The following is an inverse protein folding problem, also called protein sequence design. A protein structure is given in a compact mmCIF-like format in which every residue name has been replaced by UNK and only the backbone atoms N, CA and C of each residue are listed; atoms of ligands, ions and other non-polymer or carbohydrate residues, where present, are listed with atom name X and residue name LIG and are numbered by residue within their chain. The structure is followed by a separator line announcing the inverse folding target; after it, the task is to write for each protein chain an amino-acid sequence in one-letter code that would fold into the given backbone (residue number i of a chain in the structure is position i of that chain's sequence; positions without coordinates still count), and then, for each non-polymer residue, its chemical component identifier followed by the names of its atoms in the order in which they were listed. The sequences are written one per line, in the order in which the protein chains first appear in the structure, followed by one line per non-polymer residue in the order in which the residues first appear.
data_IF_404117874122
#
_entry.id   IF_404117874122
#
_cell.length_a   1.000
_cell.length_b   1.000
_cell.length_c   1.000
_cell.angle_alpha   90.00
_cell.angle_beta   90.00
_cell.angle_gamma   90.00
#
_symmetry.space_group_name_H-M   'P 1'
#
loop_
_entity.id
_entity.type
_entity.pdbx_description
1 polymer ?
#
# COMPACT_ATOMS: atom_id res chain seq x y z
N UNK A 1 47.95 17.79 -8.01
CA UNK A 1 46.76 18.94 -8.37
C UNK A 1 46.80 20.04 -9.02
N UNK A 2 46.49 20.10 -9.85
CA UNK A 2 46.18 21.00 -10.92
C UNK A 2 45.10 22.04 -10.39
N UNK A 3 45.46 23.46 -10.68
CA UNK A 3 44.58 24.30 -10.23
C UNK A 3 43.41 24.22 -11.15
N UNK A 4 42.33 23.38 -10.20
CA UNK A 4 40.65 23.62 -10.48
C UNK A 4 40.16 24.55 -11.00
N UNK A 5 40.84 25.21 -10.18
CA UNK A 5 40.01 27.45 -10.72
C UNK A 5 40.62 27.50 -11.99
N UNK A 6 42.15 27.21 -12.50
CA UNK A 6 42.86 27.55 -13.37
C UNK A 6 42.02 26.89 -15.07
N UNK A 7 41.76 25.50 -14.89
CA UNK A 7 41.16 24.70 -16.02
C UNK A 7 39.90 25.20 -15.97
N UNK A 8 38.99 25.16 -14.72
CA UNK A 8 37.86 26.59 -15.17
C UNK A 8 37.95 27.52 -16.08
N UNK A 9 38.77 28.24 -15.74
CA UNK A 9 38.78 29.29 -16.69
C UNK A 9 39.46 29.31 -18.28
N UNK A 10 40.15 28.61 -17.77
CA UNK A 10 40.72 28.17 -19.32
C UNK A 10 40.22 27.40 -20.47
N UNK A 11 39.29 26.57 -19.91
CA UNK A 11 38.36 25.80 -20.75
C UNK A 11 36.78 26.45 -21.13
N UNK A 12 36.36 27.59 -19.79
CA UNK A 12 35.40 28.79 -20.30
C UNK A 12 35.93 29.49 -21.36
N UNK A 13 37.19 30.00 -21.41
CA UNK A 13 37.90 31.02 -22.91
C UNK A 13 37.27 29.96 -23.86
N UNK A 14 37.88 28.92 -24.14
CA UNK A 14 37.18 27.74 -25.31
C UNK A 14 35.99 27.92 -25.77
N UNK A 15 35.11 27.96 -24.72
CA UNK A 15 33.61 28.18 -25.24
C UNK A 15 32.88 26.15 -24.51
N UNK A 16 33.25 25.59 -23.63
CA UNK A 16 33.41 24.43 -23.45
C UNK A 16 31.83 24.70 -22.28
N UNK A 17 30.99 23.85 -22.22
CA UNK A 17 29.97 23.57 -21.04
C UNK A 17 30.43 23.57 -20.06
N UNK A 18 29.85 23.75 -18.50
CA UNK A 18 30.51 23.90 -17.25
C UNK A 18 30.33 22.00 -16.84
N UNK A 19 29.40 21.46 -17.71
CA UNK A 19 28.69 19.78 -17.52
C UNK A 19 29.73 19.33 -17.97
N UNK A 20 30.36 19.61 -19.14
CA UNK A 20 31.54 18.89 -19.78
C UNK A 20 32.81 18.76 -18.83
N UNK A 21 33.09 20.04 -18.43
CA UNK A 21 34.11 20.08 -17.50
C UNK A 21 33.80 18.99 -15.96
N UNK A 22 32.75 19.25 -15.65
CA UNK A 22 32.68 18.69 -14.56
C UNK A 22 32.48 17.06 -15.01
N UNK A 23 32.04 16.42 -16.33
CA UNK A 23 32.28 15.33 -16.50
C UNK A 23 33.09 14.59 -16.86
N UNK A 24 34.57 15.65 -17.25
CA UNK A 24 35.78 15.01 -17.04
C UNK A 24 36.43 14.60 -15.96
N UNK A 25 35.66 15.91 -15.08
CA UNK A 25 36.86 15.82 -13.91
C UNK A 25 36.41 14.59 -12.77
N UNK A 26 35.15 14.41 -12.85
CA UNK A 26 34.54 13.10 -11.95
C UNK A 26 35.05 11.60 -12.97
N UNK A 27 35.41 11.41 -14.27
CA UNK A 27 35.63 10.31 -14.78
C UNK A 27 37.34 10.79 -14.36
N UNK A 28 38.00 11.73 -14.03
CA UNK A 28 39.56 12.01 -13.66
C UNK A 28 39.49 11.02 -12.79
N UNK A 29 38.48 11.85 -11.27
CA UNK A 29 38.89 11.83 -9.88
C UNK A 29 38.54 9.72 -9.20
N UNK A 30 37.07 9.25 -10.46
CA UNK A 30 36.63 7.97 -10.13
C UNK A 30 37.97 7.13 -10.68
N UNK A 31 38.29 7.28 -11.64
CA UNK A 31 39.74 6.49 -12.03
C UNK A 31 40.16 6.32 -11.08
N UNK A 32 40.79 7.55 -10.40
CA UNK A 32 42.21 7.50 -9.78
C UNK A 32 41.98 6.93 -7.66
N UNK A 33 40.78 7.03 -7.92
CA UNK A 33 39.87 6.13 -6.71
C UNK A 33 40.03 4.96 -6.84
N UNK A 34 39.45 4.43 -7.98
CA UNK A 34 39.52 2.96 -8.29
C UNK A 34 41.30 2.48 -8.03
N UNK A 35 42.14 3.02 -8.62
CA UNK A 35 43.79 2.92 -8.72
C UNK A 35 44.32 3.15 -7.16
N UNK A 36 43.79 3.90 -6.36
CA UNK A 36 44.12 3.81 -4.83
C UNK A 36 42.97 2.94 -4.28
N UNK A 37 42.38 1.98 -4.43
CA UNK A 37 41.46 1.32 -3.58
C UNK A 37 42.48 0.00 -3.85
N UNK A 38 42.73 0.00 -5.37
CA UNK A 38 43.97 -1.68 -5.66
C UNK A 38 45.09 -1.30 -5.34
N UNK A 39 45.58 -0.26 -4.91
CA UNK A 39 46.67 0.24 -3.73
C UNK A 39 46.71 -0.25 -2.43
N UNK A 40 45.61 0.06 -2.10
CA UNK A 40 45.08 -0.46 -0.95
C UNK A 40 44.47 -2.06 -0.63
N UNK A 41 44.36 -2.64 -1.24
CA UNK A 41 44.30 -4.32 -1.38
C UNK A 41 45.44 -4.98 -1.24
N UNK A 42 46.78 -4.19 -2.47
CA UNK A 42 47.55 -5.22 -2.80
C UNK A 42 48.32 -4.77 -1.47
N UNK A 43 48.34 -3.48 -0.60
CA UNK A 43 49.17 -3.07 0.74
C UNK A 43 50.59 -2.50 -0.51
N UNK A 44 50.84 -1.98 -1.91
CA UNK A 44 52.25 -1.57 -2.52
C UNK A 44 51.85 -0.96 -3.58
N UNK A 45 52.31 0.34 -4.22
CA UNK A 45 52.30 0.99 -4.94
C UNK A 45 52.73 0.05 -6.64
N UNK A 46 52.14 0.96 -7.81
CA UNK A 46 52.46 0.53 -8.91
C UNK A 46 54.41 0.98 -9.24
N UNK A 47 54.69 -0.65 -9.72
CA UNK A 47 56.15 -0.83 -9.86
C UNK A 47 57.24 -0.78 -8.19
N UNK A 48 56.25 -0.74 -7.29
CA UNK A 48 57.25 -0.94 -5.98
C UNK A 48 57.61 -2.54 -5.91
N UNK A 49 59.09 -2.58 -5.02
CA UNK A 49 59.80 -3.67 -5.10
C UNK A 49 59.04 -4.79 -4.28
N UNK A 50 58.11 -4.06 -3.53
CA UNK A 50 57.41 -5.44 -2.39
C UNK A 50 56.38 -6.22 -3.38
N UNK A 51 55.94 -5.62 -4.30
CA UNK A 51 55.17 -6.23 -5.33
C UNK A 51 56.08 -7.71 -6.11
N UNK A 52 57.15 -7.95 -6.16
CA UNK A 52 57.94 -9.00 -6.57
C UNK A 52 57.98 -10.43 -5.74
N UNK A 53 57.16 -11.60 -6.03
CA UNK A 53 56.96 -12.31 -5.59
C UNK A 53 56.04 -12.49 -4.44
N UNK A 54 55.14 -11.40 -4.06
CA UNK A 54 53.64 -11.13 -3.16
C UNK A 54 52.78 -12.31 -3.40
N UNK A 55 52.78 -13.38 -4.31
CA UNK A 55 51.55 -14.59 -4.90
C UNK A 55 50.54 -13.02 -5.42
N UNK A 56 50.45 -12.13 -5.25
CA UNK A 56 49.20 -11.66 -6.49
C UNK A 56 50.26 -10.35 -6.89
N UNK A 57 49.41 -10.20 -8.10
CA UNK A 57 50.26 -8.95 -8.83
C UNK A 57 48.84 -8.04 -9.24
N UNK A 58 49.76 -6.47 -10.53
CA UNK A 58 48.43 -5.97 -11.04
C UNK A 58 48.19 -6.69 -12.45
N UNK A 59 47.35 -6.84 -12.86
CA UNK A 59 47.18 -7.22 -14.06
C UNK A 59 46.06 -6.80 -15.26
N UNK A 60 46.71 -5.19 -15.24
CA UNK A 60 46.17 -4.15 -16.28
C UNK A 60 44.45 -3.83 -15.97
N UNK A 61 43.72 -3.53 -16.68
CA UNK A 61 42.65 -3.09 -16.37
C UNK A 61 41.50 -3.07 -17.76
N UNK A 62 40.30 -3.31 -17.42
CA UNK A 62 39.44 -3.36 -18.50
C UNK A 62 38.73 -1.88 -18.37
N UNK A 63 38.11 -1.63 -19.64
CA UNK A 63 37.39 0.12 -20.06
C UNK A 63 35.80 -0.79 -19.65
N UNK A 64 35.01 -0.01 -18.76
CA UNK A 64 33.90 -0.22 -18.19
C UNK A 64 33.45 1.44 -18.20
N UNK A 65 32.03 1.65 -19.19
CA UNK A 65 31.34 3.16 -19.17
C UNK A 65 30.20 3.17 -18.22
N UNK A 66 29.82 4.27 -17.68
CA UNK A 66 29.38 4.30 -16.59
C UNK A 66 28.60 5.72 -16.78
N UNK A 67 27.10 6.09 -16.64
CA UNK A 67 26.20 6.78 -17.12
C UNK A 67 25.93 7.80 -15.68
N UNK A 68 26.72 9.26 -15.47
CA UNK A 68 26.19 10.00 -15.03
C UNK A 68 25.42 11.20 -15.32
N UNK A 69 25.04 11.81 -14.30
CA UNK A 69 23.96 13.16 -14.11
C UNK A 69 24.72 14.19 -15.53
N UNK A 70 25.70 13.93 -15.63
CA UNK A 70 26.75 14.71 -16.56
C UNK A 70 27.16 14.24 -17.99
N UNK A 71 26.70 13.05 -17.97
CA UNK A 71 26.92 12.59 -19.69
C UNK A 71 27.70 11.35 -19.33
N UNK A 72 28.18 9.88 -20.55
CA UNK A 72 28.87 8.41 -19.96
C UNK A 72 30.37 9.30 -19.92
N UNK A 73 30.83 8.56 -18.96
CA UNK A 73 32.01 8.25 -18.78
C UNK A 73 32.81 6.95 -18.60
N UNK A 74 33.82 7.44 -19.33
CA UNK A 74 35.08 5.79 -19.56
C UNK A 74 35.79 5.56 -18.16
N UNK A 75 35.21 4.35 -17.56
CA UNK A 75 36.05 4.18 -16.12
C UNK A 75 36.85 3.24 -16.63
N UNK A 76 38.06 2.84 -16.16
CA UNK A 76 39.17 1.78 -16.23
C UNK A 76 39.41 0.85 -14.91
N UNK A 77 38.64 0.30 -14.58
CA UNK A 77 38.18 -0.90 -13.91
C UNK A 77 39.85 -1.64 -13.43
N UNK A 78 40.57 -1.33 -12.27
CA UNK A 78 42.19 -1.98 -12.27
C UNK A 78 41.22 -3.81 -12.01
N UNK A 79 42.24 -4.39 -12.47
CA UNK A 79 42.48 -5.80 -12.23
C UNK A 79 43.70 -6.45 -11.34
N UNK A 80 43.41 -7.48 -10.45
CA UNK A 80 44.97 -8.45 -9.79
C UNK A 80 44.78 -9.59 -10.32
N UNK A 81 45.84 -9.96 -10.61
CA UNK A 81 46.02 -11.52 -11.29
C UNK A 81 45.62 -12.95 -10.86
N UNK A 82 44.77 -12.83 -9.66
CA UNK A 82 44.34 -13.57 -8.74
C UNK A 82 42.68 -13.55 -9.06
N UNK A 83 42.50 -12.61 -9.27
CA UNK A 83 41.12 -11.92 -9.45
C UNK A 83 40.18 -11.85 -8.35
N UNK A 84 41.11 -11.41 -7.13
CA UNK A 84 40.72 -11.21 -5.77
C UNK A 84 39.76 -9.90 -5.62
N UNK A 85 40.52 -9.04 -6.42
CA UNK A 85 40.11 -7.89 -6.30
C UNK A 85 38.46 -7.21 -5.69
N UNK A 86 37.31 -6.67 -5.42
CA UNK A 86 36.42 -6.06 -5.35
C UNK A 86 35.87 -5.27 -5.31
N UNK A 87 35.87 -4.20 -5.80
CA UNK A 87 35.83 -2.67 -6.11
C UNK A 87 35.02 -2.20 -5.07
N UNK A 88 34.91 -1.08 -4.24
CA UNK A 88 34.15 -0.87 -3.31
C UNK A 88 33.37 0.92 -3.70
N UNK A 89 34.13 1.61 -4.67
CA UNK A 89 33.70 2.95 -4.97
C UNK A 89 32.61 2.63 -6.58
N UNK A 90 32.54 1.35 -6.83
CA UNK A 90 32.02 1.31 -7.94
C UNK A 90 31.51 -0.19 -8.18
N UNK A 91 30.14 -0.92 -7.29
CA UNK A 91 29.51 -2.32 -7.27
C UNK A 91 29.82 -2.90 -8.55
N UNK A 92 30.35 -4.13 -8.01
CA UNK A 92 30.65 -4.78 -9.43
C UNK A 92 29.09 -5.04 -9.98
N UNK A 93 29.25 -5.07 -11.53
CA UNK A 93 27.93 -5.04 -12.29
C UNK A 93 26.87 -3.52 -12.08
N UNK A 94 26.92 -2.90 -11.02
CA UNK A 94 25.69 -1.58 -10.88
C UNK A 94 26.28 -0.38 -11.81
N UNK A 95 25.29 -0.49 -12.71
CA UNK A 95 25.40 0.86 -13.66
C UNK A 95 24.66 2.35 -13.16
N UNK A 96 24.15 2.63 -12.08
CA UNK A 96 23.09 3.06 -11.81
C UNK A 96 23.29 3.39 -9.93
N UNK A 97 23.22 4.53 -9.59
CA UNK A 97 23.11 4.85 -8.19
C UNK A 97 21.30 4.59 -7.94
N UNK A 98 21.81 3.80 -6.32
CA UNK A 98 19.75 3.43 -5.66
C UNK A 98 19.12 4.82 -5.49
N UNK A 99 19.21 5.75 -5.58
CA UNK A 99 18.27 7.36 -5.58
C UNK A 99 17.42 7.26 -7.05
N UNK A 100 17.45 6.61 -8.32
CA UNK A 100 16.61 6.47 -9.31
C UNK A 100 15.69 5.49 -9.15
N UNK A 101 15.90 4.35 -8.68
CA UNK A 101 15.21 3.32 -8.64
C UNK A 101 13.96 3.63 -7.36
N UNK A 102 14.24 4.20 -6.53
CA UNK A 102 13.62 4.54 -4.84
C UNK A 102 12.34 5.92 -5.41
N UNK A 103 13.03 6.70 -6.65
CA UNK A 103 12.36 7.44 -7.25
C UNK A 103 11.22 6.86 -8.34
N UNK A 104 11.34 6.04 -9.21
CA UNK A 104 10.98 5.51 -9.85
C UNK A 104 9.46 4.42 -9.18
N UNK A 105 9.92 3.92 -8.01
CA UNK A 105 8.93 3.46 -7.51
C UNK A 105 7.91 4.32 -6.46
N UNK A 106 8.38 5.30 -6.07
CA UNK A 106 7.49 6.61 -5.92
C UNK A 106 6.74 7.24 -6.56
N UNK A 107 6.99 7.23 -8.24
CA UNK A 107 6.34 7.91 -9.36
C UNK A 107 5.29 7.31 -9.18
N UNK A 108 5.42 5.57 -9.51
CA UNK A 108 4.56 4.16 -9.90
C UNK A 108 3.41 4.25 -8.94
N UNK A 109 3.54 4.50 -6.87
CA UNK A 109 3.36 4.59 -6.28
C UNK A 109 2.05 5.36 -6.28
N UNK A 110 2.76 6.30 -6.66
CA UNK A 110 1.66 7.84 -7.00
C UNK A 110 0.59 7.79 -7.80
N UNK A 111 0.86 6.84 -8.74
CA UNK A 111 0.12 6.31 -10.25
C UNK A 111 0.29 7.50 -11.02
N UNK A 112 1.02 7.43 -11.58
CA UNK A 112 2.27 8.06 -12.67
C UNK A 112 2.07 6.63 -13.66
N UNK A 113 1.65 6.79 -14.76
CA UNK A 113 2.06 5.74 -15.75
C UNK A 113 3.56 5.24 -16.09
N UNK A 114 3.87 4.02 -16.24
CA UNK A 114 5.14 3.63 -16.91
C UNK A 114 5.80 4.20 -18.03
N UNK A 115 4.97 4.97 -18.89
CA UNK A 115 5.09 5.86 -20.24
C UNK A 115 5.41 7.19 -19.53
N UNK A 116 4.28 7.81 -18.66
CA UNK A 116 4.69 8.93 -17.94
C UNK A 116 6.44 9.07 -17.46
N UNK A 117 6.54 7.97 -16.58
CA UNK A 117 7.49 7.75 -15.54
C UNK A 117 9.11 7.83 -16.68
N UNK A 118 8.70 6.65 -18.07
CA UNK A 118 9.51 6.93 -18.64
C UNK A 118 10.06 8.34 -19.41
N UNK A 119 8.95 8.97 -19.84
CA UNK A 119 8.86 10.30 -20.42
C UNK A 119 9.52 11.52 -19.40
N UNK A 120 9.02 11.40 -17.99
CA UNK A 120 9.69 12.37 -17.13
C UNK A 120 11.18 12.07 -16.88
N UNK A 121 11.69 10.64 -17.00
CA UNK A 121 13.05 10.36 -17.09
C UNK A 121 13.99 10.82 -17.59
N UNK A 122 13.22 10.34 -19.33
CA UNK A 122 13.52 11.13 -20.34
C UNK A 122 14.03 12.51 -20.32
N UNK A 123 13.04 13.47 -19.66
CA UNK A 123 13.45 14.67 -19.72
C UNK A 123 14.14 15.14 -18.47
N UNK A 124 14.34 14.67 -17.46
CA UNK A 124 15.69 14.81 -16.67
C UNK A 124 16.95 14.64 -16.73
N UNK A 125 16.76 12.96 -17.57
CA UNK A 125 18.38 12.70 -17.76
C UNK A 125 18.49 12.15 -18.26
N UNK A 126 17.70 12.20 -20.03
CA UNK A 126 18.31 11.60 -20.93
C UNK A 126 17.96 9.86 -21.34
N UNK A 127 18.40 9.62 -22.41
CA UNK A 127 17.88 8.50 -22.73
C UNK A 127 18.30 7.09 -22.34
N UNK A 128 18.07 7.33 -20.71
CA UNK A 128 19.06 6.05 -19.43
C UNK A 128 17.66 5.12 -19.34
N UNK A 129 16.54 5.12 -19.68
CA UNK A 129 15.38 4.35 -19.44
C UNK A 129 14.46 4.46 -20.12
N UNK A 130 14.26 3.05 -20.68
CA UNK A 130 13.12 2.54 -21.71
C UNK A 130 11.94 1.75 -20.32
N UNK A 131 11.17 2.24 -21.16
CA UNK A 131 9.68 1.22 -20.56
C UNK A 131 9.53 -0.02 -20.02
N UNK A 132 10.49 -1.11 -21.03
CA UNK A 132 10.57 -2.11 -20.07
C UNK A 132 12.00 -2.43 -19.05
N UNK A 133 12.96 -1.38 -19.09
CA UNK A 133 13.34 -1.09 -17.48
C UNK A 133 12.70 -0.53 -16.51
N UNK A 134 11.54 0.35 -16.61
CA UNK A 134 10.74 0.43 -15.62
C UNK A 134 9.78 -0.47 -15.39
N UNK A 135 9.59 -1.16 -16.13
CA UNK A 135 8.88 -2.63 -15.55
C UNK A 135 9.46 -3.66 -15.04
N UNK A 136 10.94 -3.79 -15.65
CA UNK A 136 11.86 -4.62 -14.55
C UNK A 136 12.35 -4.07 -13.39
N UNK A 137 12.00 -2.88 -13.13
CA UNK A 137 12.59 -2.12 -12.07
C UNK A 137 11.10 -2.25 -10.81
N UNK A 138 9.97 -2.62 -11.29
CA UNK A 138 8.41 -2.44 -10.79
C UNK A 138 8.05 -4.08 -10.43
N UNK A 139 9.14 -4.68 -10.70
CA UNK A 139 9.35 -6.41 -10.67
C UNK A 139 10.18 -6.59 -9.55
N UNK A 140 10.57 -5.80 -8.64
CA UNK A 140 11.43 -5.84 -7.67
C UNK A 140 10.13 -5.68 -6.09
N UNK A 141 9.22 -5.05 -6.76
CA UNK A 141 7.86 -4.73 -5.90
C UNK A 141 7.22 -6.01 -5.56
N UNK A 142 7.14 -7.12 -6.71
CA UNK A 142 6.73 -8.40 -6.27
C UNK A 142 6.92 -9.06 -4.93
N UNK A 143 8.70 -9.05 -4.53
CA UNK A 143 8.38 -9.39 -3.14
C UNK A 143 7.78 -9.01 -2.35
N UNK A 144 7.52 -7.58 -2.21
CA UNK A 144 6.88 -6.58 -1.08
C UNK A 144 5.19 -6.64 -1.54
N UNK A 145 4.81 -7.21 -2.19
CA UNK A 145 3.16 -8.40 -2.53
C UNK A 145 3.46 -9.43 -2.17
N UNK A 146 4.32 -10.54 -2.65
CA UNK A 146 4.15 -11.86 -1.26
C UNK A 146 4.58 -11.23 0.01
N UNK A 147 5.32 -10.55 0.48
CA UNK A 147 5.90 -10.27 1.99
C UNK A 147 4.02 -9.89 2.93
N UNK A 148 3.40 -8.50 1.84
CA UNK A 148 2.00 -8.45 2.02
C UNK A 148 1.41 -9.45 2.99
N UNK A 149 0.89 -10.14 1.59
CA UNK A 149 0.01 -11.12 1.89
C UNK A 149 0.37 -12.26 2.62
N UNK A 150 1.65 -12.57 3.19
CA UNK A 150 2.07 -13.71 4.31
C UNK A 150 3.02 -13.26 5.38
N UNK A 151 2.62 -11.54 5.57
CA UNK A 151 2.72 -11.17 7.25
C UNK A 151 2.38 -11.33 8.25
N UNK A 152 2.88 -11.85 9.27
CA UNK A 152 1.91 -11.93 10.43
C UNK A 152 1.38 -11.16 11.33
N UNK A 153 0.03 -11.53 11.91
CA UNK A 153 -0.68 -10.25 12.50
C UNK A 153 -0.37 -10.46 14.13
N UNK A 154 -1.02 -9.28 14.94
CA UNK A 154 -1.63 -9.40 16.37
C UNK A 154 -2.72 -10.51 16.14
N UNK A 155 -2.97 -10.99 17.32
CA UNK A 155 -3.89 -11.49 17.95
C UNK A 155 -5.55 -11.24 18.21
N UNK A 156 -4.90 -9.65 18.61
CA UNK A 156 -6.72 -9.31 18.91
C UNK A 156 -6.55 -7.92 18.12
N UNK A 157 -7.81 -7.69 17.44
CA UNK A 157 -8.32 -6.63 16.79
C UNK A 157 -10.32 -6.61 16.90
N UNK A 158 -9.97 -5.18 17.27
CA UNK A 158 -11.45 -4.97 17.67
C UNK A 158 -12.46 -4.51 16.74
N UNK A 159 -12.34 -4.23 15.37
CA UNK A 159 -12.90 -3.72 14.04
C UNK A 159 -12.45 -4.47 12.90
N UNK A 160 -12.72 -5.01 12.45
CA UNK A 160 -12.53 -5.32 10.45
C UNK A 160 -13.57 -4.59 10.06
N UNK A 161 -13.09 -4.33 9.31
CA UNK A 161 -14.27 -3.73 8.08
C UNK A 161 -13.85 -4.37 6.33
N UNK A 162 -15.16 -4.79 6.16
CA UNK A 162 -15.23 -5.73 4.92
C UNK A 162 -15.77 -4.89 3.59
N UNK A 163 -15.09 -4.30 2.59
CA UNK A 163 -15.86 -3.40 1.49
C UNK A 163 -15.11 -3.90 -0.08
N UNK A 164 -15.60 -4.04 -0.80
CA UNK A 164 -15.56 -4.15 -2.42
C UNK A 164 -15.40 -2.67 -2.90
N UNK A 165 -14.37 -3.09 -3.74
CA UNK A 165 -14.28 -1.82 -5.03
C UNK A 165 -13.76 -2.62 -5.93
N UNK A 166 -15.30 -2.08 -7.05
CA UNK A 166 -14.59 -2.48 -9.21
C UNK A 166 -14.04 -1.90 -9.43
N UNK A 167 -12.98 -2.67 -10.28
CA UNK A 167 -11.81 -1.81 -10.84
C UNK A 167 -11.98 -2.68 -12.17
N UNK A 168 -11.29 -1.80 -13.18
CA UNK A 168 -11.34 -2.24 -14.81
C UNK A 168 -9.93 -2.96 -14.73
N UNK A 169 -9.77 -4.69 -15.24
CA UNK A 169 -8.45 -5.32 -15.42
C UNK A 169 -8.63 -5.56 -16.66
N UNK A 170 -7.32 -5.73 -17.66
CA UNK A 170 -7.25 -6.94 -18.54
C UNK A 170 -6.30 -7.98 -18.10
N UNK A 171 -7.36 -9.16 -18.63
CA UNK A 171 -6.82 -10.24 -18.70
C UNK A 171 -7.21 -11.00 -19.98
N UNK A 172 -8.23 -11.49 -20.98
CA UNK A 172 -8.15 -11.61 -22.52
C UNK A 172 -9.24 -10.22 -23.04
N UNK A 173 -10.14 -10.05 -22.07
CA UNK A 173 -10.80 -9.06 -22.19
C UNK A 173 -10.91 -7.58 -20.93
N UNK A 174 -11.22 -6.43 -21.23
CA UNK A 174 -11.21 -5.55 -19.97
C UNK A 174 -12.57 -6.27 -19.46
N UNK A 175 -12.90 -6.40 -18.20
CA UNK A 175 -13.92 -6.71 -17.11
C UNK A 175 -13.31 -5.90 -16.32
N UNK A 176 -14.82 -5.49 -15.11
CA UNK A 176 -14.95 -4.56 -14.08
C UNK A 176 -14.79 -6.44 -13.10
N UNK A 177 -13.72 -5.92 -12.62
CA UNK A 177 -13.59 -7.17 -10.99
C UNK A 177 -13.45 -6.53 -10.22
N UNK A 178 -13.99 -7.42 -8.60
CA UNK A 178 -14.28 -6.70 -7.35
C UNK A 178 -12.73 -6.80 -6.67
N UNK A 179 -12.05 -5.67 -6.23
CA UNK A 179 -11.20 -5.62 -4.67
C UNK A 179 -11.77 -5.89 -3.95
N UNK A 180 -12.05 -6.60 -3.06
CA UNK A 180 -12.17 -6.98 -1.54
C UNK A 180 -11.52 -6.41 -0.84
N UNK A 181 -11.29 -5.60 0.35
CA UNK A 181 -10.33 -5.41 1.43
C UNK A 181 -10.88 -5.71 2.61
N UNK A 182 -10.29 -5.44 3.49
CA UNK A 182 -10.17 -6.00 4.64
C UNK A 182 -8.91 -5.07 5.45
N UNK A 183 -9.71 -4.27 6.32
CA UNK A 183 -9.01 -3.01 7.26
C UNK A 183 -9.25 -3.49 8.71
N UNK A 184 -7.99 -3.71 9.73
CA UNK A 184 -8.78 -3.62 10.65
C UNK A 184 -8.14 -2.59 11.77
N UNK A 185 -8.74 -2.98 13.01
CA UNK A 185 -8.45 -1.47 14.24
C UNK A 185 -8.20 -2.10 15.04
N UNK A 186 -6.72 -2.44 15.58
CA UNK A 186 -5.98 -3.26 16.90
C UNK A 186 -6.96 -2.53 18.17
N UNK A 187 -6.29 -3.55 19.13
CA UNK A 187 -7.03 -2.82 20.64
C UNK A 187 -6.86 -1.59 21.34
N UNK A 188 -4.98 -1.09 20.74
CA UNK A 188 -4.75 0.18 20.70
C UNK A 188 -5.25 1.47 19.87
N UNK A 189 -6.08 1.07 18.75
CA UNK A 189 -6.98 2.31 17.86
C UNK A 189 -6.21 2.11 16.49
N UNK A 190 -5.17 1.49 16.08
CA UNK A 190 -3.92 1.70 15.29
C UNK A 190 -5.17 1.00 14.21
N UNK A 191 -4.88 1.31 12.62
CA UNK A 191 -5.69 1.45 11.92
C UNK A 191 -4.63 0.80 10.95
N UNK A 192 -5.20 -0.29 9.82
CA UNK A 192 -4.10 -1.14 9.32
C UNK A 192 -4.67 -1.82 7.84
N UNK A 193 -4.82 -1.48 7.02
CA UNK A 193 -4.87 -2.47 5.41
C UNK A 193 -4.78 -3.88 5.78
N UNK A 194 -5.29 -4.81 6.53
CA UNK A 194 -4.78 -6.25 6.60
C UNK A 194 -4.58 -7.06 5.14
N UNK A 195 -5.81 -7.00 4.27
CA UNK A 195 -5.86 -7.73 3.38
C UNK A 195 -6.15 -7.08 2.16
N UNK A 196 -6.12 -7.59 0.94
CA UNK A 196 -6.91 -7.61 -0.50
C UNK A 196 -6.60 -8.55 -0.81
N UNK A 197 -7.99 -8.80 -1.61
CA UNK A 197 -7.73 -10.12 -2.84
C UNK A 197 -8.59 -9.00 -4.13
N UNK A 198 -8.13 -9.83 -5.56
CA UNK A 198 -8.81 -9.49 -6.88
C UNK A 198 -9.91 -10.82 -6.89
N UNK A 199 -11.44 -10.66 -6.84
CA UNK A 199 -11.96 -11.41 -7.56
C UNK A 199 -13.05 -10.97 -8.51
N UNK A 200 -13.31 -12.21 -9.49
CA UNK A 200 -14.34 -11.59 -11.05
C UNK A 200 -15.66 -11.48 -10.17
N UNK A 201 -16.09 -11.85 -9.12
CA UNK A 201 -17.46 -11.26 -9.07
C UNK A 201 -17.25 -11.69 -6.86
N UNK A 202 -18.49 -10.42 -6.69
CA UNK A 202 -18.68 -10.15 -5.42
C UNK A 202 -19.66 -11.34 -4.79
N UNK A 203 -18.97 -12.31 -3.81
CA UNK A 203 -19.60 -13.75 -3.66
C UNK A 203 -19.08 -13.43 -1.48
N UNK A 204 -19.61 -13.82 -0.85
CA UNK A 204 -19.33 -13.92 0.57
C UNK A 204 -18.65 -15.12 0.76
N UNK A 205 -18.49 -16.05 0.08
CA UNK A 205 -17.42 -17.01 0.04
C UNK A 205 -16.19 -16.39 0.23
N UNK A 206 -15.94 -15.41 -0.89
CA UNK A 206 -14.20 -14.35 -1.26
C UNK A 206 -13.84 -14.06 0.52
N UNK A 207 -14.50 -13.60 1.06
CA UNK A 207 -14.48 -13.29 2.74
C UNK A 207 -14.19 -14.33 3.53
N UNK A 208 -15.05 -15.07 3.39
CA UNK A 208 -14.31 -16.67 4.36
C UNK A 208 -13.08 -16.97 3.96
N UNK A 209 -12.93 -16.79 2.71
CA UNK A 209 -11.12 -17.78 2.03
C UNK A 209 -10.29 -16.11 3.07
N UNK A 210 -11.11 -14.89 2.50
CA UNK A 210 -9.95 -13.90 3.09
C UNK A 210 -9.64 -13.86 4.71
N UNK A 211 -10.74 -13.99 5.27
CA UNK A 211 -10.95 -13.92 7.13
C UNK A 211 -10.36 -15.35 7.19
N UNK A 212 -10.41 -16.44 6.50
CA UNK A 212 -9.68 -17.67 7.41
C UNK A 212 -7.61 -17.31 6.98
N UNK A 213 -7.54 -17.18 5.71
CA UNK A 213 -6.38 -16.73 5.56
C UNK A 213 -5.68 -15.87 6.76
N UNK A 214 -6.40 -14.38 7.01
CA UNK A 214 -6.26 -13.60 7.87
C UNK A 214 -5.86 -14.69 9.56
N UNK A 215 -6.71 -15.37 9.52
CA UNK A 215 -7.09 -16.03 10.90
C UNK A 215 -5.83 -17.10 11.32
N UNK A 216 -5.33 -18.09 10.08
CA UNK A 216 -4.05 -18.24 9.90
C UNK A 216 -2.64 -17.66 10.03
N UNK A 217 -2.71 -16.42 10.08
CA UNK A 217 -1.62 -15.37 9.95
C UNK A 217 -1.36 -15.00 11.61
N UNK A 218 -2.24 -15.12 12.35
CA UNK A 218 -2.42 -15.08 13.56
C UNK A 218 -3.39 -14.10 14.05
N UNK A 219 -4.11 -13.35 13.35
CA UNK A 219 -5.87 -13.10 13.76
C UNK A 219 -6.75 -13.68 14.25
N UNK A 220 -6.85 -13.96 15.80
CA UNK A 220 -7.33 -15.03 16.47
C UNK A 220 -8.53 -14.28 17.09
N UNK A 221 -8.65 -13.58 17.45
CA UNK A 221 -9.49 -12.94 18.29
C UNK A 221 -9.94 -11.83 18.27
N UNK A 222 -11.63 -11.01 17.30
CA UNK A 222 -12.28 -10.44 16.86
C UNK A 222 -13.36 -9.94 17.54
N UNK A 223 -13.48 -9.12 17.85
CA UNK A 223 -14.40 -8.03 18.47
C UNK A 223 -15.88 -7.64 17.33
N UNK A 224 -15.39 -6.74 16.54
CA UNK A 224 -17.01 -6.46 15.47
C UNK A 224 -16.11 -6.88 14.20
N UNK A 225 -17.38 -7.38 13.20
CA UNK A 225 -17.03 -7.70 12.18
C UNK A 225 -18.29 -6.03 11.41
N UNK A 226 -17.99 -5.22 10.25
CA UNK A 226 -18.20 -4.21 9.95
C UNK A 226 -18.49 -4.62 8.25
N UNK A 227 -19.66 -4.90 7.89
CA UNK A 227 -19.52 -5.41 6.15
C UNK A 227 -21.19 -4.27 5.74
N UNK A 228 -20.51 -4.59 3.96
CA UNK A 228 -21.96 -4.06 3.50
C UNK A 228 -23.49 -5.34 3.88
N UNK A 229 -24.43 -5.47 3.32
CA UNK A 229 -25.39 -6.08 3.75
C UNK A 229 -25.25 -7.27 2.43
N UNK A 230 -24.25 -7.47 1.94
CA UNK A 230 -24.33 -8.22 0.72
C UNK A 230 -24.95 -9.90 2.03
N UNK A 231 -25.62 -10.67 0.75
CA UNK A 231 -26.30 -11.47 1.35
C UNK A 231 -25.46 -12.80 1.86
N UNK A 232 -25.66 -13.63 2.68
CA UNK A 232 -24.30 -14.44 3.59
C UNK A 232 -23.39 -14.30 3.93
N UNK A 233 -23.09 -12.93 3.68
CA UNK A 233 -21.72 -12.09 4.67
C UNK A 233 -21.31 -12.78 6.32
N UNK A 234 -22.62 -12.16 6.57
CA UNK A 234 -22.74 -12.57 8.33
C UNK A 234 -22.25 -14.11 8.52
N UNK A 235 -22.73 -14.99 7.72
CA UNK A 235 -22.83 -16.30 7.70
C UNK A 235 -21.25 -16.51 7.65
N UNK A 236 -20.50 -16.16 6.41
CA UNK A 236 -19.50 -16.36 5.97
C UNK A 236 -18.02 -15.76 7.00
N UNK A 237 -18.40 -14.52 7.62
CA UNK A 237 -17.82 -13.87 8.74
C UNK A 237 -17.72 -14.82 9.86
N UNK A 238 -18.80 -15.10 10.79
CA UNK A 238 -19.00 -15.89 11.97
C UNK A 238 -18.68 -17.50 11.45
N UNK A 239 -18.41 -18.01 10.65
CA UNK A 239 -18.05 -19.47 10.02
C UNK A 239 -16.53 -19.21 10.68
N UNK A 240 -15.81 -17.51 10.44
CA UNK A 240 -14.53 -17.86 10.96
C UNK A 240 -14.05 -17.50 12.07
N UNK A 241 -14.87 -16.20 12.16
CA UNK A 241 -14.71 -15.78 14.18
C UNK A 241 -16.30 -15.83 14.56
N UNK A 242 -16.69 -16.86 15.33
CA UNK A 242 -17.71 -17.50 15.45
C UNK A 242 -18.02 -16.53 16.57
N UNK A 243 -17.05 -16.06 17.87
CA UNK A 243 -17.29 -14.92 18.45
C UNK A 243 -17.55 -13.75 18.43
N UNK A 244 -17.37 -13.04 17.11
CA UNK A 244 -17.31 -12.23 16.63
C UNK A 244 -18.67 -11.28 16.90
N UNK A 245 -18.92 -10.35 17.05
CA UNK A 245 -20.43 -9.67 16.41
C UNK A 245 -20.55 -9.57 15.00
N UNK A 246 -21.31 -9.26 14.25
CA UNK A 246 -21.71 -8.59 13.07
C UNK A 246 -22.60 -7.41 12.94
N UNK A 247 -22.12 -6.06 12.18
CA UNK A 247 -22.50 -4.89 11.99
C UNK A 247 -22.71 -4.88 10.47
N UNK A 248 -24.29 -4.84 10.23
CA UNK A 248 -24.44 -4.30 8.97
C UNK A 248 -24.20 -2.92 8.79
N UNK A 249 -23.55 -2.13 7.36
CA UNK A 249 -22.97 -0.51 7.23
C UNK A 249 -24.59 0.00 7.36
N UNK A 250 -24.65 1.38 8.32
CA UNK A 250 -26.04 1.81 8.01
C UNK A 250 -26.13 2.73 7.02
N UNK A 251 -24.67 3.00 6.12
CA UNK A 251 -25.12 3.88 5.28
C UNK A 251 -25.78 2.94 4.36
N UNK A 252 -25.11 1.29 4.37
CA UNK A 252 -25.45 0.88 2.86
C UNK A 252 -27.01 0.82 3.00
N UNK A 253 -27.48 0.73 4.55
CA UNK A 253 -28.85 -0.11 4.87
C UNK A 253 -29.59 1.55 4.21
N UNK A 254 -29.29 2.99 4.70
CA UNK A 254 -29.58 3.93 4.06
C UNK A 254 -30.05 4.07 2.68
N UNK A 255 -29.05 3.57 1.46
CA UNK A 255 -29.14 3.47 0.42
C UNK A 255 -30.14 2.23 -0.32
N UNK A 256 -30.08 1.25 0.15
CA UNK A 256 -31.59 0.39 0.32
C UNK A 256 -32.69 0.75 0.33
N UNK A 257 -33.04 1.55 1.79
CA UNK A 257 -34.09 2.13 1.93
C UNK A 257 -34.70 3.24 1.19
N UNK A 258 -33.53 3.86 0.20
CA UNK A 258 -33.50 5.20 -0.59
C UNK A 258 -34.13 4.44 -1.96
N UNK A 259 -33.77 3.47 -2.49
CA UNK A 259 -34.20 2.74 -3.27
C UNK A 259 -35.63 2.34 -3.31
N UNK A 260 -36.05 1.65 -2.21
CA UNK A 260 -37.34 1.35 -1.62
C UNK A 260 -38.45 2.44 -1.51
N UNK A 261 -38.04 3.65 -2.00
CA UNK A 261 -38.65 4.83 -1.54
C UNK A 261 -38.96 6.07 -2.42
N UNK A 262 -40.18 6.29 -2.70
CA UNK A 262 -40.59 7.55 -3.60
C UNK A 262 -39.72 8.59 -3.64
N UNK A 263 -39.33 9.39 -4.69
CA UNK A 263 -38.29 10.79 -4.50
C UNK A 263 -38.17 11.65 -2.93
N UNK A 264 -39.99 11.57 -3.43
CA UNK A 264 -40.48 12.97 -2.74
C UNK A 264 -40.64 12.65 -1.05
N UNK A 265 -40.53 11.37 -0.87
CA UNK A 265 -40.71 10.74 0.58
C UNK A 265 -39.35 10.68 1.19
N UNK A 266 -38.14 10.53 0.33
CA UNK A 266 -37.00 10.25 0.68
C UNK A 266 -36.37 11.23 2.04
N UNK A 267 -36.54 12.15 2.04
CA UNK A 267 -36.30 13.08 3.43
C UNK A 267 -36.91 13.27 4.15
N UNK A 268 -37.93 12.99 4.38
CA UNK A 268 -39.03 12.27 6.04
C UNK A 268 -38.48 11.01 6.25
N UNK A 269 -38.52 10.22 5.29
CA UNK A 269 -38.07 8.37 5.72
C UNK A 269 -36.37 8.79 6.22
N UNK A 270 -35.71 9.02 5.75
CA UNK A 270 -34.33 9.15 5.96
C UNK A 270 -34.47 10.19 7.12
N UNK A 271 -34.98 10.83 7.43
CA UNK A 271 -35.06 11.77 8.54
C UNK A 271 -35.33 11.20 9.77
N UNK A 272 -36.52 10.00 9.49
CA UNK A 272 -36.90 9.36 10.68
C UNK A 272 -36.23 7.89 10.68
N UNK A 273 -35.65 7.43 10.25
CA UNK A 273 -34.33 6.32 9.92
C UNK A 273 -32.95 7.13 10.87
N UNK A 274 -32.83 8.02 11.38
CA UNK A 274 -31.92 8.98 11.56
C UNK A 274 -31.62 8.28 13.60
N UNK A 275 -32.76 8.61 14.46
CA UNK A 275 -33.12 8.28 15.46
C UNK A 275 -32.73 6.59 15.64
N UNK A 276 -32.72 5.48 15.09
CA UNK A 276 -32.42 4.35 14.86
C UNK A 276 -31.30 4.35 15.73
N UNK A 277 -30.01 4.73 14.83
CA UNK A 277 -28.90 4.67 15.03
C UNK A 277 -27.72 5.81 15.69
N UNK A 278 -28.88 6.68 16.37
CA UNK A 278 -28.34 7.93 16.62
C UNK A 278 -28.75 7.76 18.37
N UNK A 279 -29.92 7.44 18.76
CA UNK A 279 -30.14 7.09 20.05
C UNK A 279 -29.26 6.71 20.81
N UNK A 280 -29.23 6.55 22.06
CA UNK A 280 -28.19 6.94 23.14
C UNK A 280 -28.09 5.15 23.39
N UNK A 281 -29.11 4.50 23.40
CA UNK A 281 -28.94 3.09 24.01
C UNK A 281 -30.09 2.12 23.21
N UNK A 282 -29.77 0.76 23.19
CA UNK A 282 -30.43 -0.12 22.30
C UNK A 282 -31.79 -0.05 22.80
N UNK A 283 -32.23 -0.10 23.80
CA UNK A 283 -33.82 0.54 24.33
C UNK A 283 -34.40 1.12 23.77
N UNK A 284 -33.81 2.34 23.92
CA UNK A 284 -34.41 4.10 23.11
C UNK A 284 -34.16 3.46 21.25
N UNK A 285 -33.20 2.81 20.55
CA UNK A 285 -33.29 2.71 19.21
C UNK A 285 -34.53 1.44 18.37
N UNK A 286 -34.76 0.68 19.59
CA UNK A 286 -36.47 -0.23 19.72
C UNK A 286 -37.70 0.52 19.55
N UNK A 287 -37.44 1.34 20.77
CA UNK A 287 -38.35 2.31 21.17
C UNK A 287 -38.70 3.28 19.43
N UNK A 288 -37.65 3.90 19.38
CA UNK A 288 -37.78 4.63 17.93
C UNK A 288 -38.25 3.36 16.49
N UNK A 289 -37.65 2.19 16.57
CA UNK A 289 -37.84 1.39 15.74
C UNK A 289 -39.60 0.98 15.01
N UNK A 290 -40.06 0.83 17.06
CA UNK A 290 -41.50 0.76 16.96
C UNK A 290 -42.49 1.75 16.62
N UNK A 291 -42.02 3.07 16.51
CA UNK A 291 -42.52 4.43 16.12
C UNK A 291 -42.41 4.60 14.64
N UNK A 292 -41.43 4.19 14.36
CA UNK A 292 -41.14 4.09 12.60
C UNK A 292 -42.38 2.87 11.86
N UNK A 293 -42.25 2.06 12.67
CA UNK A 293 -42.88 0.91 12.34
C UNK A 293 -44.28 1.10 12.28
N UNK A 294 -44.90 2.15 12.84
CA UNK A 294 -46.47 2.17 13.08
C UNK A 294 -46.83 4.05 12.18
N UNK A 295 -45.70 4.53 12.19
CA UNK A 295 -45.94 5.74 10.78
C UNK A 295 -45.66 5.24 9.81
N UNK A 296 -44.62 4.59 9.45
CA UNK A 296 -44.19 4.33 8.01
C UNK A 296 -44.46 3.02 7.12
N UNK A 297 -44.81 2.13 7.89
CA UNK A 297 -45.13 0.21 7.99
C UNK A 297 -46.41 0.33 6.71
N UNK A 298 -47.22 1.33 7.30
CA UNK A 298 -48.38 1.47 6.28
C UNK A 298 -48.22 1.48 4.81
N UNK A 299 -47.25 2.66 4.66
CA UNK A 299 -46.90 3.04 2.90
C UNK A 299 -46.21 2.52 2.27
N UNK A 300 -45.10 1.97 3.13
CA UNK A 300 -43.72 1.28 2.85
C UNK A 300 -43.32 -0.10 3.72
N UNK A 301 -44.11 -1.07 3.61
CA UNK A 301 -43.64 -2.41 4.53
C UNK A 301 -42.40 -2.75 4.16
N UNK A 302 -42.16 -2.68 2.89
CA UNK A 302 -40.83 -3.45 2.29
C UNK A 302 -39.57 -3.13 2.92
N UNK A 303 -39.75 -1.25 3.67
CA UNK A 303 -38.60 -0.75 4.09
C UNK A 303 -38.53 -1.28 5.58
N UNK A 304 -39.52 -1.76 6.58
CA UNK A 304 -39.83 -2.58 7.45
C UNK A 304 -39.21 -3.83 7.60
N UNK A 305 -39.67 -4.85 6.42
CA UNK A 305 -39.42 -5.91 6.43
C UNK A 305 -37.43 -6.25 5.86
N UNK A 306 -36.78 -5.10 5.66
CA UNK A 306 -35.63 -4.85 5.43
C UNK A 306 -35.04 -4.80 6.66
N UNK A 307 -35.63 -3.97 7.41
CA UNK A 307 -35.30 -4.03 8.61
C UNK A 307 -34.85 -4.56 9.53
N UNK A 308 -36.23 -5.41 9.97
CA UNK A 308 -36.42 -6.65 10.57
C UNK A 308 -35.61 -7.94 10.25
N UNK A 309 -35.41 -7.83 8.94
CA UNK A 309 -34.82 -9.42 8.19
C UNK A 309 -33.10 -8.72 8.67
N UNK A 310 -32.86 -7.60 8.97
CA UNK A 310 -31.23 -7.47 9.50
C UNK A 310 -31.32 -7.62 11.06
N UNK A 311 -30.69 -8.82 11.33
CA UNK A 311 -30.46 -9.14 12.31
C UNK A 311 -29.19 -8.61 12.97
N UNK A 312 -28.33 -7.61 12.47
CA UNK A 312 -27.27 -7.16 12.63
C UNK A 312 -27.17 -6.02 12.83
N UNK A 313 -28.29 -5.19 12.74
CA UNK A 313 -28.30 -3.65 12.50
C UNK A 313 -28.19 -2.91 13.86
N UNK A 314 -28.14 -3.57 15.09
CA UNK A 314 -27.83 -2.79 16.21
C UNK A 314 -26.77 -3.13 16.81
N UNK A 315 -25.94 -4.22 16.20
CA UNK A 315 -24.94 -4.55 17.19
C UNK A 315 -23.92 -4.13 17.31
N UNK A 316 -23.45 -2.70 17.19
CA UNK A 316 -22.78 -1.98 17.48
C UNK A 316 -23.27 -1.20 18.76
N UNK A 317 -24.72 -1.15 19.30
CA UNK A 317 -24.38 -0.68 20.75
C UNK A 317 -24.36 -0.94 21.65
N UNK A 318 -23.69 -2.44 21.74
CA UNK A 318 -23.10 -3.40 23.13
C UNK A 318 -21.13 -2.93 23.04
N UNK A 319 -20.85 -1.52 22.44
CA UNK A 319 -19.56 -0.85 22.13
C UNK A 319 -20.23 0.38 23.22
N UNK A 320 -18.81 0.53 23.75
CA UNK A 320 -18.61 2.02 23.91
C UNK A 320 -18.77 3.28 22.70
N UNK A 321 -19.66 4.26 23.51
CA UNK A 321 -20.32 5.21 22.94
C UNK A 321 -19.21 5.86 21.92
N UNK A 322 -17.94 6.42 22.35
CA UNK A 322 -17.10 7.15 21.70
C UNK A 322 -16.37 6.36 20.21
N UNK A 323 -16.72 5.33 19.96
CA UNK A 323 -16.63 4.55 18.47
C UNK A 323 -17.52 4.41 18.12
N UNK A 324 -18.69 4.20 19.00
CA UNK A 324 -20.26 3.85 17.42
C UNK A 324 -20.10 4.70 16.86
N UNK A 325 -19.52 5.71 16.28
CA UNK A 325 -19.80 6.71 15.07
C UNK A 325 -19.12 5.94 14.07
N UNK A 326 -18.03 4.85 14.77
CA UNK A 326 -16.73 4.39 13.50
C UNK A 326 -17.15 3.84 13.24
N UNK A 327 -17.83 2.53 13.96
CA UNK A 327 -18.23 0.61 13.78
C UNK A 327 -19.76 1.08 13.10
N UNK A 328 -20.36 1.49 13.29
CA UNK A 328 -21.99 1.80 12.49
C UNK A 328 -21.85 1.67 10.83
N UNK A 329 -20.75 2.06 10.83
CA UNK A 329 -20.30 2.78 9.19
C UNK A 329 -19.37 1.65 8.75
N UNK A 330 -18.93 1.43 6.96
CA UNK A 330 -17.95 1.01 6.68
C UNK A 330 -17.09 2.82 6.40
N UNK A 331 -17.59 3.76 6.17
CA UNK A 331 -17.32 4.69 5.29
C UNK A 331 -15.22 4.86 6.01
N UNK A 332 -15.10 4.19 6.37
CA UNK A 332 -13.43 4.09 7.09
C UNK A 332 -12.90 3.92 5.78
N UNK A 333 -13.40 2.12 4.90
CA UNK A 333 -12.97 1.72 3.77
C UNK A 333 -13.65 2.44 2.66
N UNK A 334 -14.63 3.13 2.81
CA UNK A 334 -15.04 4.08 1.53
C UNK A 334 -14.48 5.24 0.63
N UNK A 335 -13.74 5.60 1.96
CA UNK A 335 -12.88 6.71 1.94
C UNK A 335 -11.62 6.10 1.76
N UNK A 336 -10.71 5.35 2.25
CA UNK A 336 -9.68 4.61 0.77
C UNK A 336 -10.34 3.90 -0.70
N UNK A 337 -11.25 3.42 -0.85
CA UNK A 337 -12.01 2.85 -1.90
C UNK A 337 -11.80 4.20 -2.99
N UNK A 338 -12.41 5.42 -2.48
CA UNK A 338 -12.63 6.34 -3.00
C UNK A 338 -11.05 7.06 -3.57
N UNK A 339 -10.37 6.94 -2.57
CA UNK A 339 -8.98 7.72 -2.74
C UNK A 339 -7.92 6.58 -4.23
N UNK A 340 -8.36 5.56 -3.62
CA UNK A 340 -7.82 4.38 -5.09
C UNK A 340 -8.20 4.43 -6.01
N UNK A 341 -9.72 4.17 -6.35
CA UNK A 341 -10.23 4.64 -7.19
C UNK A 341 -10.15 6.05 -8.14
N UNK A 342 -9.60 6.89 -7.28
CA UNK A 342 -9.16 8.73 -8.17
C UNK A 342 -7.72 8.05 -8.57
N UNK A 343 -6.77 7.46 -7.99
CA UNK A 343 -5.27 7.34 -9.04
C UNK A 343 -5.79 5.73 -10.07
N UNK A 344 -6.72 4.81 -9.83
CA UNK A 344 -6.49 4.23 -10.72
C UNK A 344 -7.35 4.47 -11.98
N UNK A 345 -8.10 5.43 -12.26
CA UNK A 345 -8.78 6.08 -12.90
C UNK A 345 -7.96 7.23 -14.13
N UNK A 346 -6.71 7.21 -13.80
CA UNK A 346 -5.41 8.21 -14.32
C UNK A 346 -4.99 6.96 -15.40
N UNK A 347 -5.09 5.65 -14.72
CA UNK A 347 -4.02 4.72 -15.61
C UNK A 347 -5.22 4.23 -16.65
N UNK A 348 -6.40 4.63 -16.34
CA UNK A 348 -7.69 3.82 -17.31
C UNK A 348 -7.76 2.14 -17.26
N UNK A 349 -6.63 1.60 -17.35
CA UNK A 349 -6.92 -0.03 -17.14
C UNK A 349 -5.51 -0.27 -17.12
N UNK A 350 -5.17 -1.66 -16.45
CA UNK A 350 -4.20 -2.26 -15.85
C UNK A 350 -4.13 -2.98 -16.87
N UNK A 351 -2.75 -3.14 -17.42
CA UNK A 351 -2.53 -4.76 -18.43
C UNK A 351 -2.62 -6.21 -18.32
N UNK A 352 -2.16 -6.51 -16.73
CA UNK A 352 -2.52 -7.31 -16.59
C UNK A 352 -2.63 -7.14 -14.80
N UNK A 353 -3.37 -8.63 -13.95
CA UNK A 353 -3.54 -8.58 -13.02
C UNK A 353 -2.78 -8.36 -11.95
N UNK A 354 -1.26 -8.86 -12.26
CA UNK A 354 0.24 -8.74 -12.05
C UNK A 354 0.17 -6.95 -11.39
N UNK A 355 0.22 -6.06 -12.48
CA UNK A 355 0.38 -4.19 -12.47
C UNK A 355 -0.60 -4.46 -11.69
N UNK A 356 -1.85 -4.62 -11.48
CA UNK A 356 -2.87 -4.04 -10.36
C UNK A 356 -2.63 -4.31 -8.81
N UNK A 357 -2.05 -5.56 -9.00
CA UNK A 357 -1.73 -5.69 -7.20
C UNK A 357 -0.05 -5.13 -7.07
N UNK A 358 0.46 -4.82 -7.83
CA UNK A 358 1.97 -4.30 -7.37
C UNK A 358 1.63 -2.52 -7.00
N UNK A 359 0.56 -2.15 -7.70
CA UNK A 359 -0.42 -0.90 -8.04
C UNK A 359 -0.40 -0.81 -6.64
N UNK A 360 -1.66 -1.74 -6.02
CA UNK A 360 -2.61 -1.62 -5.19
C UNK A 360 -1.78 -1.89 -3.89
N UNK A 361 -0.44 -2.96 -3.89
CA UNK A 361 0.21 -3.14 -2.82
C UNK A 361 0.75 -2.12 -2.04
N UNK A 362 2.12 -0.97 -3.24
CA UNK A 362 2.33 -0.21 -2.83
C UNK A 362 1.67 0.72 -2.22
N UNK A 363 0.49 1.49 -2.48
CA UNK A 363 -0.65 2.24 -2.33
C UNK A 363 -1.23 1.70 -0.94
N UNK A 364 -1.21 0.64 -0.42
CA UNK A 364 -1.81 0.09 0.58
C UNK A 364 -0.36 0.26 2.14
N UNK A 365 0.85 0.01 1.30
CA UNK A 365 2.25 -0.03 1.94
C UNK A 365 1.92 1.35 2.67
N UNK A 366 1.93 1.94 1.62
CA UNK A 366 2.01 3.83 1.78
C UNK A 366 0.53 4.32 2.64
N UNK A 367 -0.35 3.84 2.43
CA UNK A 367 -0.82 4.47 3.37
C UNK A 367 -1.06 3.68 5.24
N UNK A 368 -0.79 2.56 5.23
CA UNK A 368 -0.18 1.82 6.64
C UNK A 368 0.95 2.87 6.93
N UNK A 369 1.74 2.74 6.44
CA UNK A 369 3.14 3.66 6.73
C UNK A 369 2.76 4.90 7.23
N UNK A 370 1.71 5.72 6.71
CA UNK A 370 1.62 7.03 6.77
C UNK A 370 0.60 7.13 7.95
N UNK A 371 -0.36 6.09 8.36
CA UNK A 371 -1.55 6.01 9.43
C UNK A 371 -1.62 5.09 10.62
N UNK A 372 -0.70 4.40 9.94
CA UNK A 372 -0.30 3.28 11.24
C UNK A 372 0.11 3.30 12.60
N UNK A 373 0.79 4.90 12.85
CA UNK A 373 0.82 5.45 14.09
C UNK A 373 -0.28 6.14 14.59
N UNK A 374 -1.22 6.48 13.44
CA UNK A 374 -2.40 7.22 14.31
C UNK A 374 -3.68 6.46 14.88
N UNK A 375 -3.80 6.49 15.98
CA UNK A 375 -4.90 6.48 16.66
C UNK A 375 -6.53 7.02 16.04
N UNK A 376 -7.33 5.93 15.85
CA UNK A 376 -8.38 5.80 15.32
C UNK A 376 -9.76 6.86 16.39
N UNK A 377 -10.21 7.63 15.76
CA UNK A 377 -11.29 8.51 16.50
C UNK A 377 -12.49 7.61 17.69
N UNK A 378 -12.05 8.15 18.64
CA UNK A 378 -12.86 7.22 19.76
C UNK A 378 -12.28 6.17 20.29
N UNK A 379 -11.13 5.27 19.77
CA UNK A 379 -10.43 4.29 20.45
C UNK A 379 -9.56 4.59 21.54
N UNK A 380 -8.77 5.90 21.65
CA UNK A 380 -7.73 5.93 22.26
C UNK A 380 -8.53 6.21 23.88
N UNK A 381 -9.94 6.83 23.75
CA UNK A 381 -10.41 6.88 25.30
C UNK A 381 -11.11 5.70 25.61
N UNK A 382 -11.14 4.88 25.01
CA UNK A 382 -12.02 3.55 25.64
C UNK A 382 -11.10 2.45 25.59
N UNK A 383 -9.64 2.07 25.30
CA UNK A 383 -8.99 1.17 25.48
C UNK A 383 -9.41 0.21 26.67
N UNK A 384 -9.36 0.64 27.71
CA UNK A 384 -10.04 0.23 29.10
C UNK A 384 -11.28 -0.76 28.76
N UNK A 385 -12.08 0.03 28.37
CA UNK A 385 -13.47 -1.23 28.31
C UNK A 385 -12.96 -2.17 26.61
N UNK A 386 -12.34 -1.80 25.92
CA UNK A 386 -12.16 -2.72 24.83
C UNK A 386 -10.91 -3.90 25.16
N UNK A 387 -10.63 -3.62 25.72
CA UNK A 387 -9.54 -4.59 27.19
C UNK A 387 -10.08 -5.67 27.66
N UNK A 388 -11.59 -5.31 28.32
CA UNK A 388 -12.37 -6.02 29.42
C UNK A 388 -13.35 -6.52 28.79
N UNK A 389 -14.06 -6.30 27.37
CA UNK A 389 -14.87 -6.79 26.19
C UNK A 389 -14.03 -7.65 25.75
N UNK A 390 -12.42 -7.41 25.40
CA UNK A 390 -11.82 -9.09 24.75
C UNK A 390 -11.65 -9.96 26.20
N UNK A 391 -11.36 -9.53 27.26
CA UNK A 391 -11.12 -10.87 28.26
C UNK A 391 -12.12 -11.46 28.61
N UNK A 392 -13.88 -10.79 28.43
CA UNK A 392 -15.07 -11.43 28.80
C UNK A 392 -15.31 -11.83 27.62
N UNK A 393 -15.10 -11.89 26.03
CA UNK A 393 -15.64 -13.01 25.35
C UNK A 393 -14.29 -14.18 24.84
N UNK A 394 -13.14 -13.84 25.15
CA UNK A 394 -11.94 -14.87 24.83
C UNK A 394 -11.35 -15.64 26.22
N UNK A 395 -11.79 -15.60 27.25
CA UNK A 395 -11.26 -15.82 28.60
C UNK A 395 -10.87 -17.25 28.16
N UNK A 396 -9.68 -17.42 28.63
CA UNK A 396 -9.20 -19.26 28.05
C UNK A 396 -10.36 -19.50 29.69
N UNK A 397 -11.13 -20.45 29.55
CA UNK A 397 -11.58 -21.51 30.01
C UNK A 397 -10.28 -22.57 30.45
#
# INVERSE_FOLDING_TARGET
MSNFNTEIFKSLSQGISIEEIIRLEIEEVVNQLLLNELTIFLDYEKHDVIGYNSGNSRNGFYSRKLLTKYGEISIKMPRDRNGEFKQQTVPAYDRRTDSLETTVLQLYSRGVTTSEIADLIEKMYGHAYTKQTISNITKAVEVNVDAFHNRKFNKRYVALYCDATMLNVRRDTVAREALHIIIGITEEGHKDVLDYRLYPHEAASNYTDMLQDLYERGLEEVLIIISDGLTGIKEACLKVYPKADHQTCWVHIQRNIAKLVRATDRKEIMNAVKPLYQSQNLESANSEFNNLKDTIGKKYPKVIKLLETNESLFSFYKYPMQIRRSIYTTNLVEGLNKQLKRQTKKKEQFPNEESLERFVCNYFLDYNARLGTRVHIGFGEVTMELNELFNDRYKKN
#
